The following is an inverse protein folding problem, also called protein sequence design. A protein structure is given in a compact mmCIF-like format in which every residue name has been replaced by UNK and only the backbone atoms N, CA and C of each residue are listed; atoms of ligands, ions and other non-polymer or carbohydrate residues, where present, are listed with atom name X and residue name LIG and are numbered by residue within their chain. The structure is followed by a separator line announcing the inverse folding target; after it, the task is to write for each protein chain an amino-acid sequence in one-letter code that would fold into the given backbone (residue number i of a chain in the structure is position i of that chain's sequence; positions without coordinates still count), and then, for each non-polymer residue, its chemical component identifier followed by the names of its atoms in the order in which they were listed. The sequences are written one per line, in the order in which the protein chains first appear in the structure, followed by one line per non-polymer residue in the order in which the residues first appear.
data_IF_549036659054
#
_entry.id   IF_549036659054
#
_cell.length_a   1.000
_cell.length_b   1.000
_cell.length_c   1.000
_cell.angle_alpha   90.00
_cell.angle_beta   90.00
_cell.angle_gamma   90.00
#
_symmetry.space_group_name_H-M   'P 1'
#
loop_
_entity.id
_entity.type
_entity.pdbx_description
1 polymer ?
#
# COMPACT_ATOMS: atom_id res chain seq x y z
N UNK A 1 69.77 30.10 19.73
CA UNK A 1 71.00 28.79 20.07
C UNK A 1 70.96 28.03 18.74
N UNK A 2 71.83 27.86 18.17
CA UNK A 2 72.17 26.67 17.12
C UNK A 2 73.09 25.70 17.91
N UNK A 3 73.01 24.44 17.71
CA UNK A 3 73.75 23.91 16.60
C UNK A 3 73.30 22.10 15.83
N UNK A 4 73.52 22.80 14.50
CA UNK A 4 73.72 21.51 13.87
C UNK A 4 74.85 20.15 14.30
N UNK A 5 74.99 19.41 13.39
CA UNK A 5 76.14 18.29 13.24
C UNK A 5 75.29 17.26 12.58
N UNK A 6 74.96 16.40 10.52
CA UNK A 6 76.27 16.52 10.38
C UNK A 6 76.71 14.72 10.60
N UNK A 7 76.48 14.30 10.12
CA UNK A 7 77.04 13.47 8.49
C UNK A 7 77.16 12.01 8.00
N UNK A 8 77.12 12.07 7.09
CA UNK A 8 78.04 11.02 5.87
C UNK A 8 78.02 9.30 6.26
N UNK A 9 76.96 8.69 5.20
CA UNK A 9 77.38 8.57 3.84
C UNK A 9 78.41 7.29 4.12
N UNK A 10 78.30 6.19 3.49
CA UNK A 10 79.01 5.14 2.23
C UNK A 10 78.22 4.39 1.46
N UNK A 11 78.71 4.17 0.55
CA UNK A 11 78.16 3.55 -0.61
C UNK A 11 78.56 2.14 -0.62
N UNK A 12 77.73 1.05 -1.16
CA UNK A 12 78.09 -0.06 -2.18
C UNK A 12 77.09 -0.49 -3.01
N UNK A 13 78.01 -0.42 -4.50
CA UNK A 13 77.12 -0.91 -5.40
C UNK A 13 77.76 -2.56 -5.35
N UNK A 14 76.37 -2.83 -5.75
CA UNK A 14 76.23 -4.21 -6.78
C UNK A 14 75.19 -3.99 -8.00
N UNK A 15 76.08 -4.32 -9.34
CA UNK A 15 74.94 -4.29 -10.60
C UNK A 15 74.61 -6.04 -10.53
N UNK A 16 73.31 -6.64 -10.88
CA UNK A 16 72.80 -7.53 -11.47
C UNK A 16 71.98 -7.49 -12.60
N UNK A 17 72.34 -7.50 -13.90
CA UNK A 17 71.07 -7.54 -14.52
C UNK A 17 69.83 -8.83 -14.84
N UNK A 18 68.87 -8.25 -15.03
CA UNK A 18 68.25 -9.45 -15.61
C UNK A 18 66.65 -9.21 -15.65
N UNK A 19 65.96 -9.05 -16.85
CA UNK A 19 65.32 -9.32 -17.19
C UNK A 19 63.68 -8.55 -17.30
N UNK A 20 63.41 -7.89 -18.46
CA UNK A 20 62.00 -7.03 -18.44
C UNK A 20 60.77 -8.33 -18.66
N UNK A 21 60.12 -8.13 -17.50
CA UNK A 21 58.55 -8.89 -17.85
C UNK A 21 57.82 -7.97 -17.79
N UNK A 22 57.13 -7.66 -18.78
CA UNK A 22 55.48 -6.63 -18.80
C UNK A 22 54.66 -7.43 -18.21
N UNK A 23 54.45 -7.20 -16.97
CA UNK A 23 52.97 -8.07 -16.72
C UNK A 23 51.68 -6.90 -16.83
N UNK A 24 51.21 -6.75 -18.31
CA UNK A 24 50.20 -6.29 -17.85
C UNK A 24 49.17 -6.89 -17.04
N UNK A 25 49.08 -6.18 -16.12
CA UNK A 25 47.34 -6.15 -15.28
C UNK A 25 46.26 -5.55 -16.69
N UNK A 26 45.55 -6.93 -16.81
CA UNK A 26 44.20 -6.97 -17.42
C UNK A 26 43.33 -6.43 -16.27
N UNK A 27 43.38 -4.82 -15.89
CA UNK A 27 41.91 -4.42 -15.41
C UNK A 27 40.67 -4.72 -15.78
N UNK A 28 40.28 -6.31 -15.47
CA UNK A 28 38.65 -6.52 -15.87
C UNK A 28 37.89 -6.04 -15.16
N UNK A 29 37.47 -4.75 -15.61
CA UNK A 29 35.84 -3.92 -15.35
C UNK A 29 35.19 -5.18 -15.31
N UNK A 30 34.48 -5.81 -14.34
CA UNK A 30 33.27 -6.40 -14.61
C UNK A 30 32.12 -5.43 -14.59
N UNK A 31 32.03 -5.17 -14.96
CA UNK A 31 30.56 -4.43 -15.83
C UNK A 31 29.36 -5.32 -14.56
N UNK A 32 29.29 -5.33 -13.67
CA UNK A 32 28.01 -5.27 -12.73
C UNK A 32 26.83 -4.75 -13.22
N UNK A 33 26.66 -6.29 -14.06
CA UNK A 33 25.07 -6.00 -14.59
C UNK A 33 23.96 -5.59 -13.94
N UNK A 34 23.57 -4.51 -14.30
CA UNK A 34 22.13 -3.80 -13.54
C UNK A 34 21.46 -5.04 -14.08
N UNK A 35 21.39 -6.16 -13.86
CA UNK A 35 19.95 -7.19 -14.51
C UNK A 35 19.77 -8.06 -13.18
N UNK A 36 19.65 -7.53 -11.95
CA UNK A 36 18.86 -8.46 -10.58
C UNK A 36 17.75 -7.79 -10.51
N UNK A 37 17.46 -6.81 -10.77
CA UNK A 37 16.10 -6.16 -11.07
C UNK A 37 15.16 -7.06 -11.25
N UNK A 38 15.06 -7.98 -11.81
CA UNK A 38 13.78 -8.87 -12.38
C UNK A 38 14.14 -10.09 -12.12
N UNK A 39 14.59 -10.81 -10.97
CA UNK A 39 14.06 -11.91 -10.06
C UNK A 39 12.37 -11.67 -9.96
N UNK A 40 11.54 -12.76 -10.57
CA UNK A 40 10.36 -12.77 -10.13
C UNK A 40 10.41 -13.26 -8.40
N UNK A 41 9.69 -12.51 -7.82
CA UNK A 41 10.33 -13.09 -6.51
C UNK A 41 9.18 -14.50 -6.35
N UNK A 42 10.35 -15.70 -5.80
CA UNK A 42 9.55 -16.53 -5.51
C UNK A 42 8.16 -16.57 -4.46
N UNK A 43 7.14 -17.23 -4.94
CA UNK A 43 6.18 -17.62 -5.06
C UNK A 43 6.14 -16.94 -3.38
N UNK A 44 5.92 -15.95 -2.92
CA UNK A 44 5.83 -15.61 -1.86
C UNK A 44 4.48 -15.97 -0.78
N UNK A 45 4.74 -15.88 0.19
CA UNK A 45 3.64 -16.10 0.81
C UNK A 45 2.35 -14.61 0.33
N UNK A 46 2.82 -13.79 0.04
CA UNK A 46 2.05 -13.19 -0.29
C UNK A 46 1.11 -12.85 -1.80
N UNK A 47 1.66 -13.68 -2.52
CA UNK A 47 1.03 -14.24 -3.83
C UNK A 47 1.65 -14.82 -4.89
N UNK A 48 1.13 -14.98 -5.90
CA UNK A 48 1.83 -15.91 -6.67
C UNK A 48 1.41 -15.26 -8.26
N UNK A 49 2.18 -15.79 -9.79
CA UNK A 49 1.87 -15.63 -10.83
C UNK A 49 1.61 -17.02 -11.29
N UNK A 50 1.18 -17.92 -11.97
CA UNK A 50 0.73 -19.04 -12.31
C UNK A 50 0.65 -19.05 -13.60
N UNK A 51 1.22 -19.79 -14.18
CA UNK A 51 1.24 -20.16 -16.11
C UNK A 51 0.04 -20.21 -16.14
N UNK A 52 -0.66 -21.86 -15.45
CA UNK A 52 -1.95 -22.12 -15.72
C UNK A 52 -2.42 -21.16 -14.57
N UNK A 53 -3.92 -20.81 -15.19
CA UNK A 53 -5.30 -20.53 -13.82
C UNK A 53 -6.30 -21.47 -14.66
N UNK A 54 -7.41 -21.52 -13.93
CA UNK A 54 -8.44 -21.39 -13.94
C UNK A 54 -9.53 -20.41 -15.46
N UNK A 55 -10.26 -20.72 -16.09
CA UNK A 55 -10.91 -19.62 -16.85
C UNK A 55 -11.59 -18.29 -16.12
N UNK A 56 -11.59 -17.56 -16.27
CA UNK A 56 -12.63 -16.47 -15.49
C UNK A 56 -14.16 -16.95 -15.56
N UNK A 57 -14.53 -16.40 -13.99
CA UNK A 57 -15.94 -16.93 -13.57
C UNK A 57 -16.73 -15.98 -14.64
N UNK A 58 -17.86 -16.93 -14.83
CA UNK A 58 -19.28 -16.63 -15.74
C UNK A 58 -20.25 -16.48 -14.87
N UNK A 59 -19.78 -16.51 -13.89
CA UNK A 59 -20.92 -17.06 -12.08
C UNK A 59 -21.60 -15.37 -12.23
N UNK A 60 -20.67 -14.90 -12.00
CA UNK A 60 -20.73 -13.46 -11.67
C UNK A 60 -21.21 -12.25 -12.45
N UNK A 61 -22.09 -11.37 -11.96
CA UNK A 61 -23.24 -10.46 -12.65
C UNK A 61 -22.36 -9.03 -12.09
N UNK A 62 -22.67 -8.13 -13.40
CA UNK A 62 -22.31 -7.33 -13.04
C UNK A 62 -23.14 -6.33 -12.73
N UNK A 63 -23.97 -6.55 -12.00
CA UNK A 63 -25.40 -5.69 -11.60
C UNK A 63 -24.98 -5.26 -10.52
N UNK A 64 -25.33 -4.18 -9.93
CA UNK A 64 -24.90 -3.10 -8.73
C UNK A 64 -26.39 -3.00 -7.90
N UNK A 65 -26.42 -4.67 -7.57
CA UNK A 65 -27.45 -5.26 -6.39
C UNK A 65 -26.97 -6.42 -5.17
N UNK A 66 -27.34 -5.77 -3.91
CA UNK A 66 -26.48 -6.16 -2.95
C UNK A 66 -26.18 -7.98 -3.01
N UNK A 67 -26.83 -8.46 -3.76
CA UNK A 67 -27.19 -10.29 -4.00
C UNK A 67 -25.63 -10.31 -4.52
N UNK A 68 -25.70 -10.14 -6.06
CA UNK A 68 -25.08 -9.99 -6.82
C UNK A 68 -23.28 -9.37 -6.30
N UNK A 69 -23.29 -8.37 -5.35
CA UNK A 69 -21.72 -7.74 -4.93
C UNK A 69 -20.83 -9.00 -3.60
N UNK A 70 -22.19 -9.59 -2.66
CA UNK A 70 -22.27 -10.30 -1.80
C UNK A 70 -21.50 -11.65 -2.77
N UNK A 71 -22.29 -12.22 -3.75
CA UNK A 71 -21.75 -13.33 -4.42
C UNK A 71 -20.08 -13.26 -4.88
N UNK A 72 -19.42 -11.93 -5.27
CA UNK A 72 -18.56 -11.83 -5.66
C UNK A 72 -17.67 -11.39 -4.92
N UNK A 73 -17.88 -10.86 -3.40
CA UNK A 73 -17.15 -10.64 -2.38
C UNK A 73 -16.94 -12.10 -1.52
N UNK A 74 -18.18 -12.52 -1.45
CA UNK A 74 -17.28 -14.01 -0.86
C UNK A 74 -16.66 -14.99 -1.56
N UNK A 75 -16.76 -15.45 -3.08
CA UNK A 75 -16.33 -16.08 -4.01
C UNK A 75 -14.46 -15.67 -3.56
N UNK A 76 -14.39 -14.19 -3.39
CA UNK A 76 -12.95 -13.95 -3.64
C UNK A 76 -11.93 -14.04 -2.32
N UNK A 77 -13.23 -13.68 -0.64
CA UNK A 77 -12.47 -13.91 0.62
C UNK A 77 -12.79 -15.54 0.37
N UNK A 78 -13.58 -15.86 0.56
CA UNK A 78 -13.44 -17.27 0.99
C UNK A 78 -12.17 -18.33 -0.24
N UNK A 79 -11.87 -17.87 -1.03
CA UNK A 79 -10.58 -18.68 -1.29
C UNK A 79 -9.16 -17.99 -1.54
N UNK A 80 -9.06 -16.45 -1.01
CA UNK A 80 -8.47 -15.60 -0.38
C UNK A 80 -7.82 -16.39 1.04
N UNK A 81 -8.83 -16.39 2.12
CA UNK A 81 -8.90 -16.78 3.81
C UNK A 81 -8.17 -18.78 3.49
N UNK A 82 -8.96 -19.38 2.59
CA UNK A 82 -8.24 -20.50 2.47
C UNK A 82 -6.79 -21.19 2.04
N UNK A 83 -6.35 -20.06 1.34
CA UNK A 83 -4.92 -19.63 1.05
C UNK A 83 -4.14 -18.67 2.14
N UNK A 84 -4.62 -17.99 2.70
CA UNK A 84 -3.70 -16.75 3.47
C UNK A 84 -3.75 -17.72 4.82
N UNK A 85 -4.49 -18.53 5.29
CA UNK A 85 -4.91 -18.68 7.11
C UNK A 85 -3.64 -19.34 7.42
N UNK A 86 -3.15 -20.63 6.79
CA UNK A 86 -1.71 -21.63 7.34
C UNK A 86 -0.90 -20.44 7.30
N UNK A 87 -0.56 -19.28 6.35
CA UNK A 87 0.79 -18.32 6.46
C UNK A 87 0.22 -17.22 6.83
N UNK A 88 -0.94 -16.63 7.59
CA UNK A 88 -0.56 -15.77 8.66
C UNK A 88 0.43 -14.99 8.88
N UNK A 89 0.33 -13.99 8.79
CA UNK A 89 2.01 -13.05 9.64
C UNK A 89 1.58 -11.48 9.87
N UNK A 90 2.56 -11.48 10.51
CA UNK A 90 1.89 -9.57 10.77
C UNK A 90 2.65 -8.48 9.48
N UNK A 91 3.66 -9.16 8.27
CA UNK A 91 3.88 -8.60 7.05
C UNK A 91 2.62 -7.15 6.65
N UNK A 92 2.92 -6.30 6.02
CA UNK A 92 1.99 -5.14 5.61
C UNK A 92 0.88 -5.64 4.33
N UNK A 93 1.55 -6.57 3.37
CA UNK A 93 0.60 -7.33 2.81
C UNK A 93 -0.58 -8.03 3.17
N UNK A 94 -0.25 -8.40 4.08
CA UNK A 94 -1.11 -9.33 4.70
C UNK A 94 -2.37 -8.19 5.71
N UNK A 95 -1.54 -7.16 6.43
CA UNK A 95 -2.49 -6.15 7.06
C UNK A 95 -3.49 -5.73 6.19
N UNK A 96 -3.16 -5.42 4.85
CA UNK A 96 -4.18 -4.88 4.23
C UNK A 96 -5.09 -5.97 3.82
N UNK A 97 -4.86 -6.96 3.18
CA UNK A 97 -5.88 -8.25 3.31
C UNK A 97 -6.85 -8.23 4.51
N UNK A 98 -6.08 -8.28 5.57
CA UNK A 98 -6.84 -8.25 7.35
C UNK A 98 -7.62 -6.98 7.41
N UNK A 99 -7.97 -6.12 6.90
CA UNK A 99 -8.29 -4.55 6.73
C UNK A 99 -9.44 -4.89 5.72
N UNK A 100 -9.34 -5.67 5.03
CA UNK A 100 -10.11 -5.85 3.64
C UNK A 100 -10.92 -6.72 4.68
N UNK A 101 -10.74 -8.15 5.01
CA UNK A 101 -11.66 -9.18 5.95
C UNK A 101 -12.38 -8.27 6.99
N UNK A 102 -12.04 -7.52 7.68
CA UNK A 102 -12.66 -6.64 8.55
C UNK A 102 -13.76 -6.26 8.23
N UNK A 103 -13.84 -5.29 6.92
CA UNK A 103 -14.72 -4.51 6.09
C UNK A 103 -15.83 -5.22 5.59
N UNK A 104 -15.79 -6.80 5.45
CA UNK A 104 -16.51 -7.66 4.85
C UNK A 104 -17.82 -7.63 5.77
N UNK A 105 -19.00 -7.12 5.59
CA UNK A 105 -20.18 -6.73 6.46
C UNK A 105 -20.72 -8.10 6.54
N UNK A 106 -20.93 -8.46 7.50
CA UNK A 106 -21.77 -10.73 8.73
C UNK A 106 -22.58 -10.16 7.73
N UNK A 107 -23.74 -9.27 7.34
CA UNK A 107 -24.56 -9.54 5.99
C UNK A 107 -24.14 -10.81 4.57
N UNK A 108 -23.07 -10.74 4.18
CA UNK A 108 -22.47 -11.26 3.75
C UNK A 108 -21.96 -12.59 4.00
N UNK A 109 -20.91 -12.65 4.90
CA UNK A 109 -20.35 -14.22 5.12
C UNK A 109 -20.83 -14.61 7.06
N UNK A 110 -21.67 -13.67 7.57
CA UNK A 110 -21.74 -13.93 8.91
C UNK A 110 -20.22 -13.53 9.52
N UNK A 111 -20.02 -13.86 10.54
CA UNK A 111 -18.65 -13.62 11.79
C UNK A 111 -17.40 -14.66 11.11
N UNK A 112 -17.27 -15.41 9.78
CA UNK A 112 -16.52 -16.26 9.37
C UNK A 112 -15.39 -15.57 9.12
N UNK A 113 -15.25 -14.57 8.60
CA UNK A 113 -13.90 -13.61 8.22
C UNK A 113 -13.54 -13.02 9.78
N UNK A 114 -13.97 -12.06 10.30
CA UNK A 114 -13.85 -11.77 11.97
C UNK A 114 -13.55 -12.74 13.09
N UNK A 115 -14.20 -13.55 12.89
CA UNK A 115 -13.55 -15.02 13.93
C UNK A 115 -12.02 -15.42 13.40
N UNK A 116 -11.35 -15.47 11.84
CA UNK A 116 -10.31 -16.08 11.72
C UNK A 116 -9.11 -14.89 12.13
N UNK A 117 -9.83 -13.19 11.69
CA UNK A 117 -8.83 -12.24 12.54
C UNK A 117 -8.85 -12.42 13.82
N UNK A 118 -9.95 -12.53 14.51
CA UNK A 118 -9.97 -12.67 16.05
C UNK A 118 -8.32 -13.78 16.69
N UNK A 119 -8.64 -15.31 15.49
CA UNK A 119 -7.49 -16.15 15.96
C UNK A 119 -6.37 -16.18 15.35
N UNK A 120 -6.04 -15.03 14.11
CA UNK A 120 -4.76 -14.55 13.88
C UNK A 120 -4.33 -13.63 14.91
N UNK A 121 -5.28 -12.53 15.50
CA UNK A 121 -4.50 -11.50 16.43
C UNK A 121 -4.10 -12.22 17.94
N UNK A 122 -4.61 -13.14 18.31
CA UNK A 122 -4.29 -14.07 19.76
C UNK A 122 -3.15 -15.01 19.21
N UNK A 123 -3.10 -15.34 18.03
CA UNK A 123 -1.79 -15.87 17.71
C UNK A 123 -0.78 -15.15 18.03
N UNK A 124 -0.44 -13.85 18.09
CA UNK A 124 0.47 -13.05 17.31
C UNK A 124 0.35 -12.37 18.77
N UNK A 125 -0.56 -12.41 19.74
CA UNK A 125 -0.37 -11.59 20.83
C UNK A 125 -0.94 -10.40 21.09
N UNK A 126 -1.31 -9.79 19.64
CA UNK A 126 -1.77 -8.75 19.40
C UNK A 126 -0.43 -7.66 19.29
N UNK A 127 0.76 -8.33 19.01
CA UNK A 127 1.73 -7.60 18.94
C UNK A 127 1.99 -6.93 17.45
N UNK A 128 2.39 -5.59 16.94
CA UNK A 128 2.89 -5.11 16.24
C UNK A 128 4.09 -5.77 15.23
N UNK A 129 4.03 -4.95 14.28
CA UNK A 129 5.24 -5.84 13.60
C UNK A 129 7.03 -5.45 14.41
N UNK A 130 8.43 -5.99 14.24
CA UNK A 130 9.30 -6.00 15.20
C UNK A 130 9.70 -4.39 14.97
N UNK A 131 9.70 -3.78 13.90
CA UNK A 131 10.29 -2.22 13.86
C UNK A 131 9.80 -1.05 14.50
N UNK A 132 10.02 -0.66 15.32
CA UNK A 132 9.46 0.56 15.49
C UNK A 132 9.23 1.67 14.98
N UNK A 133 8.68 2.34 14.53
CA UNK A 133 7.99 3.64 14.22
C UNK A 133 8.11 3.38 12.23
N UNK A 134 7.79 2.09 11.94
CA UNK A 134 7.62 2.03 10.45
C UNK A 134 6.46 1.14 10.01
N UNK A 135 5.41 2.43 9.35
CA UNK A 135 4.37 2.03 8.87
C UNK A 135 3.69 0.76 8.57
N UNK A 136 4.41 -0.02 7.63
CA UNK A 136 4.53 -1.53 7.57
C UNK A 136 4.06 -2.44 8.82
N UNK A 137 5.15 -2.13 9.62
CA UNK A 137 5.17 -2.55 11.04
C UNK A 137 3.72 -2.76 11.55
N UNK A 138 3.31 -0.93 11.73
CA UNK A 138 1.96 -0.44 12.43
C UNK A 138 0.60 -1.38 11.73
N UNK A 139 0.85 -1.30 10.07
CA UNK A 139 -0.75 -1.81 9.62
C UNK A 139 -1.08 -2.69 9.74
N UNK A 140 -0.85 -3.81 10.86
CA UNK A 140 -1.76 -4.85 10.83
C UNK A 140 -2.38 -4.36 12.72
N UNK A 141 -1.87 -3.14 13.02
CA UNK A 141 -2.74 -2.38 13.98
C UNK A 141 -4.30 -1.93 13.79
N UNK A 142 -4.26 -1.72 12.61
CA UNK A 142 -5.47 -1.37 12.17
C UNK A 142 -6.79 -2.24 12.53
N UNK A 143 -6.37 -3.65 12.03
CA UNK A 143 -7.40 -5.15 12.21
C UNK A 143 -7.61 -4.99 14.26
N UNK A 144 -6.26 -5.11 14.69
CA UNK A 144 -6.54 -4.76 16.24
C UNK A 144 -7.09 -4.15 16.72
N UNK A 145 -7.33 -2.95 16.33
CA UNK A 145 -8.14 -1.29 16.78
C UNK A 145 -9.41 -2.29 16.61
N UNK A 146 -9.93 -2.26 15.07
CA UNK A 146 -11.50 -2.89 14.99
C UNK A 146 -12.03 -4.10 16.05
N UNK A 147 -11.06 -4.80 15.80
CA UNK A 147 -11.21 -6.09 17.05
C UNK A 147 -11.58 -5.67 17.91
N UNK A 148 -11.18 -4.24 18.87
CA UNK A 148 -11.17 -3.97 20.10
C UNK A 148 -12.40 -2.81 20.31
N UNK A 149 -12.14 -2.41 19.07
CA UNK A 149 -13.38 -1.34 18.76
C UNK A 149 -15.55 -2.65 19.21
N UNK A 150 -15.17 -3.05 18.65
CA UNK A 150 -16.55 -4.65 18.67
C UNK A 150 -16.31 -5.00 20.11
N UNK A 151 -15.29 -5.64 20.40
CA UNK A 151 -14.75 -6.28 21.54
C UNK A 151 -14.65 -5.98 23.21
N UNK A 152 -14.07 -4.88 23.02
CA UNK A 152 -13.51 -3.99 24.14
C UNK A 152 -12.55 -4.75 25.37
N UNK A 153 -12.13 -5.27 24.65
CA UNK A 153 -11.16 -6.52 25.12
C UNK A 153 -9.84 -5.98 25.42
N UNK A 154 -9.01 -5.26 26.54
CA UNK A 154 -7.79 -4.53 26.55
C UNK A 154 -6.70 -5.00 26.09
N UNK A 155 -6.80 -6.15 25.77
CA UNK A 155 -5.36 -7.20 25.50
C UNK A 155 -5.20 -6.91 24.04
N UNK A 156 -5.92 -6.87 23.12
CA UNK A 156 -6.30 -6.49 22.01
C UNK A 156 -6.25 -4.64 21.39
N UNK A 157 -5.83 -4.18 22.13
CA UNK A 157 -5.72 -2.50 22.07
C UNK A 157 -3.76 -2.12 22.32
N UNK A 158 -3.50 -2.99 23.62
CA UNK A 158 -2.41 -2.46 24.93
C UNK A 158 -1.70 -2.36 23.89
N UNK A 159 -0.42 -3.49 23.38
CA UNK A 159 0.32 -3.67 22.65
C UNK A 159 0.64 -2.66 21.44
N UNK A 160 -0.28 -1.90 20.50
CA UNK A 160 -0.32 -1.34 19.66
C UNK A 160 -0.23 -0.11 20.31
N UNK A 161 -0.97 0.42 21.24
CA UNK A 161 -1.06 1.51 22.17
C UNK A 161 0.30 1.86 22.71
N UNK A 162 0.85 0.95 23.45
CA UNK A 162 2.37 1.43 24.03
C UNK A 162 3.30 1.45 22.88
N UNK A 163 3.19 0.80 21.72
CA UNK A 163 3.97 0.78 20.51
C UNK A 163 4.00 2.52 20.11
N UNK A 164 2.76 2.71 19.46
CA UNK A 164 2.62 4.23 19.35
C UNK A 164 2.90 5.18 20.13
N UNK A 165 2.70 5.10 21.14
CA UNK A 165 2.71 6.17 22.98
C UNK A 165 4.30 6.25 22.87
N UNK A 166 4.97 4.80 22.60
CA UNK A 166 6.81 5.18 21.99
C UNK A 166 7.01 6.02 21.26
N UNK A 167 6.56 5.91 19.69
CA UNK A 167 6.45 6.13 18.68
C UNK A 167 6.40 8.27 19.05
N UNK A 168 5.03 8.63 19.13
CA UNK A 168 4.75 9.24 19.58
C UNK A 168 6.21 10.60 20.75
N UNK A 169 6.68 9.34 21.59
CA UNK A 169 7.53 10.12 22.58
C UNK A 169 9.03 10.46 21.75
N UNK A 170 9.37 10.10 20.13
CA UNK A 170 10.71 9.81 19.80
C UNK A 170 10.94 11.55 19.39
N UNK A 171 12.18 11.80 19.40
CA UNK A 171 12.41 13.00 19.26
C UNK A 171 12.51 13.15 17.78
N UNK A 172 11.82 14.43 17.13
CA UNK A 172 11.42 14.81 15.51
C UNK A 172 12.87 15.27 14.71
N UNK A 173 12.59 14.31 13.96
CA UNK A 173 13.68 14.78 12.80
C UNK A 173 12.88 15.41 11.32
N UNK A 174 12.70 16.25 10.92
CA UNK A 174 12.12 16.93 9.92
C UNK A 174 12.62 16.95 8.38
N UNK A 175 14.05 16.47 8.65
CA UNK A 175 14.88 16.14 7.86
C UNK A 175 14.55 14.51 7.32
N UNK A 176 14.13 13.38 7.98
CA UNK A 176 13.55 12.39 7.84
C UNK A 176 12.35 11.91 8.33
N UNK A 177 11.49 12.39 7.65
CA UNK A 177 10.01 11.80 7.77
C UNK A 177 9.89 10.59 8.29
N UNK A 178 8.97 10.12 9.09
CA UNK A 178 8.60 8.94 9.57
C UNK A 178 7.67 7.81 8.21
N UNK A 179 7.33 8.75 7.45
CA UNK A 179 6.12 8.25 6.06
C UNK A 179 6.82 8.93 5.30
N UNK A 180 8.13 8.42 4.65
CA UNK A 180 9.16 9.19 3.58
C UNK A 180 8.26 8.29 2.31
N UNK A 181 7.31 7.44 1.83
CA UNK A 181 6.45 6.89 1.22
C UNK A 181 5.11 6.88 1.24
N UNK A 182 4.40 7.27 0.24
CA UNK A 182 3.06 7.68 -0.12
C UNK A 182 2.36 6.66 0.79
N UNK A 183 2.92 5.19 0.32
CA UNK A 183 1.86 4.70 0.57
C UNK A 183 1.80 3.62 2.37
N UNK A 184 2.40 4.75 3.17
CA UNK A 184 2.81 4.79 4.95
C UNK A 184 1.34 5.32 5.05
N UNK A 185 0.64 5.87 3.74
CA UNK A 185 -0.41 6.50 4.48
C UNK A 185 -1.96 5.92 4.50
N UNK A 186 -1.67 4.94 4.35
CA UNK A 186 -2.35 4.01 4.50
C UNK A 186 -1.94 3.26 5.72
N UNK A 187 -0.54 2.98 5.98
CA UNK A 187 -0.40 2.02 6.94
C UNK A 187 -0.93 2.12 8.60
N UNK A 188 -0.01 3.18 8.79
CA UNK A 188 -0.20 4.17 10.36
C UNK A 188 -1.15 4.67 10.40
N UNK A 189 -1.58 5.99 9.71
CA UNK A 189 -2.50 7.06 10.17
C UNK A 189 -3.40 6.54 10.75
N UNK A 190 -4.38 5.06 9.63
CA UNK A 190 -5.58 4.95 10.42
C UNK A 190 -5.32 3.96 11.48
N UNK A 191 -4.26 3.27 12.22
CA UNK A 191 -4.08 3.08 13.38
C UNK A 191 -4.44 3.99 14.35
N UNK A 192 -3.72 5.35 13.87
CA UNK A 192 -3.57 6.44 15.41
C UNK A 192 -5.35 6.82 15.02
N UNK A 193 -5.90 7.34 14.23
CA UNK A 193 -7.55 7.54 14.11
C UNK A 193 -8.45 6.80 14.94
N UNK A 194 -8.02 5.30 15.12
CA UNK A 194 -8.87 4.29 15.49
C UNK A 194 -8.73 4.24 16.92
N UNK A 195 -7.19 4.42 17.42
CA UNK A 195 -6.60 4.79 18.76
C UNK A 195 -6.97 5.99 19.44
N UNK A 196 -7.11 7.07 18.87
CA UNK A 196 -7.82 7.97 18.99
C UNK A 196 -9.41 8.17 19.39
N UNK A 197 -10.18 8.07 18.44
CA UNK A 197 -11.68 7.21 18.38
C UNK A 197 -12.07 6.10 19.87
N UNK A 198 -11.14 5.24 19.81
CA UNK A 198 -10.98 4.16 21.17
C UNK A 198 -10.96 4.89 22.68
N UNK A 199 -9.99 5.68 22.56
CA UNK A 199 -9.58 6.42 23.95
C UNK A 199 -9.38 7.73 23.97
N UNK A 200 -10.38 8.50 22.90
CA UNK A 200 -10.49 9.48 23.62
C UNK A 200 -9.91 11.10 23.35
N UNK A 201 -8.03 10.10 23.26
CA UNK A 201 -7.04 11.04 23.37
C UNK A 201 -6.62 11.71 21.97
N UNK A 202 -6.94 12.81 21.70
CA UNK A 202 -6.58 13.82 20.98
C UNK A 202 -4.99 13.28 20.39
N UNK A 203 -4.38 13.48 21.29
CA UNK A 203 -2.70 13.33 21.17
C UNK A 203 -2.73 12.30 19.84
N UNK A 204 -3.48 11.50 19.35
CA UNK A 204 -2.86 10.77 18.10
C UNK A 204 -3.54 11.48 17.01
N UNK A 205 -4.55 12.34 16.61
CA UNK A 205 -4.87 12.86 15.48
C UNK A 205 -3.97 14.13 15.65
N UNK A 206 -3.32 14.78 16.36
CA UNK A 206 -2.23 15.33 15.91
C UNK A 206 -1.00 15.23 15.72
N UNK A 207 -0.83 13.88 16.13
CA UNK A 207 0.44 13.56 15.58
C UNK A 207 0.37 13.00 13.90
N UNK A 208 -0.67 12.21 13.91
CA UNK A 208 -1.17 11.98 12.75
C UNK A 208 -1.00 12.80 11.94
N UNK A 209 -1.49 14.15 12.33
CA UNK A 209 -1.25 15.08 11.17
C UNK A 209 -0.60 15.93 10.75
N UNK A 210 0.47 16.07 11.82
CA UNK A 210 1.57 16.57 11.51
C UNK A 210 2.37 15.63 11.00
N UNK A 211 2.69 13.97 10.59
CA UNK A 211 3.13 13.56 10.19
C UNK A 211 2.66 13.00 8.80
N UNK A 212 1.41 13.28 8.63
CA UNK A 212 0.61 13.90 7.04
C UNK A 212 1.07 14.59 6.55
N UNK A 213 0.89 15.76 7.41
CA UNK A 213 1.44 17.32 6.90
C UNK A 213 3.03 17.02 6.16
N UNK A 214 4.16 16.50 6.63
CA UNK A 214 5.29 16.08 6.41
C UNK A 214 5.26 16.00 5.15
N UNK A 215 4.93 14.61 5.34
CA UNK A 215 4.76 13.53 3.91
C UNK A 215 3.90 14.03 2.27
N UNK A 216 2.88 14.40 2.78
CA UNK A 216 2.17 15.25 1.53
C UNK A 216 2.75 16.73 0.83
N UNK A 217 3.51 17.56 2.19
CA UNK A 217 4.95 18.58 1.62
C UNK A 217 5.57 18.27 0.99
N UNK A 218 6.24 16.97 0.69
CA UNK A 218 7.30 16.57 0.01
C UNK A 218 6.56 15.61 -1.07
N UNK A 219 5.70 15.18 -1.17
CA UNK A 219 5.34 13.56 -2.04
C UNK A 219 4.07 14.33 -2.55
N UNK A 220 3.02 15.30 -2.35
CA UNK A 220 1.78 15.57 -2.90
C UNK A 220 2.31 16.95 -3.92
N UNK A 221 2.12 16.76 -5.60
CA UNK A 221 1.90 17.30 -6.66
C UNK A 221 0.06 18.38 -6.24
N UNK A 222 0.92 19.83 -6.29
CA UNK A 222 -0.91 20.56 -5.68
C UNK A 222 -1.15 21.30 -7.02
N UNK A 223 -0.23 20.78 -8.60
CA UNK A 223 -0.88 20.54 -9.70
C UNK A 223 -1.71 19.61 -10.53
N UNK A 224 -1.25 18.46 -10.11
CA UNK A 224 -1.24 17.41 -10.63
C UNK A 224 -2.85 16.57 -9.27
N UNK A 225 -2.72 17.07 -8.14
CA UNK A 225 -3.03 16.62 -6.88
C UNK A 225 -3.05 15.03 -7.13
N UNK A 226 -1.90 14.96 -6.67
CA UNK A 226 -1.16 13.39 -6.82
C UNK A 226 -0.29 13.11 -5.99
N UNK A 227 0.33 11.84 -5.74
CA UNK A 227 1.38 11.64 -4.66
C UNK A 227 1.99 11.08 -6.22
N UNK A 228 3.81 11.51 -5.32
CA UNK A 228 4.59 10.71 -5.82
C UNK A 228 5.08 9.45 -5.08
N UNK A 229 5.36 8.36 -5.35
CA UNK A 229 5.33 7.07 -4.41
C UNK A 229 6.81 7.33 -3.17
N UNK A 230 7.83 8.28 -3.52
CA UNK A 230 8.69 8.87 -2.76
C UNK A 230 9.69 9.98 -3.55
N UNK A 231 11.17 10.08 -2.49
CA UNK A 231 11.31 11.68 -3.40
C UNK A 231 12.18 11.33 -4.44
N UNK A 232 12.71 9.98 -4.59
CA UNK A 232 13.70 9.25 -6.05
C UNK A 232 12.36 9.16 -6.95
N UNK A 233 11.32 9.66 -6.95
CA UNK A 233 10.30 9.97 -8.25
C UNK A 233 10.14 11.34 -8.38
N UNK A 234 10.69 12.38 -7.55
CA UNK A 234 10.45 13.59 -8.28
C UNK A 234 10.77 14.43 -9.91
N UNK A 235 11.90 13.85 -9.65
CA UNK A 235 12.71 13.80 -11.24
C UNK A 235 12.14 12.80 -12.13
N UNK A 236 11.65 11.68 -12.22
CA UNK A 236 11.73 10.76 -12.67
C UNK A 236 10.30 10.58 -13.59
N UNK A 237 10.36 10.38 -14.72
CA UNK A 237 9.18 10.52 -15.65
C UNK A 237 8.77 9.02 -16.72
N UNK A 238 7.13 8.93 -16.74
CA UNK A 238 6.83 7.79 -17.36
C UNK A 238 7.46 8.06 -18.85
N UNK A 239 7.14 7.21 -20.41
CA UNK A 239 7.85 7.08 -21.29
C UNK A 239 6.95 8.34 -22.29
N UNK A 240 6.25 9.07 -22.40
CA UNK A 240 5.29 9.83 -22.28
C UNK A 240 5.70 11.19 -22.22
N UNK A 241 7.18 11.15 -21.40
CA UNK A 241 6.94 12.36 -20.63
C UNK A 241 6.53 13.15 -19.08
N UNK A 242 5.71 12.35 -18.72
CA UNK A 242 4.64 12.68 -17.97
C UNK A 242 5.27 12.35 -17.03
N UNK A 243 4.90 12.90 -15.34
CA UNK A 243 5.31 12.51 -13.68
C UNK A 243 4.83 11.27 -13.56
N UNK A 244 5.27 10.54 -12.87
CA UNK A 244 5.13 9.19 -12.55
C UNK A 244 4.20 9.45 -11.22
N UNK A 245 3.19 9.09 -12.07
CA UNK A 245 1.80 8.78 -10.35
C UNK A 245 1.33 7.38 -10.51
N UNK A 246 1.93 6.47 -9.79
CA UNK A 246 1.72 5.18 -9.45
C UNK A 246 0.24 4.81 -9.18
N UNK A 247 -0.48 4.37 -9.93
CA UNK A 247 -2.41 4.11 -9.53
C UNK A 247 -2.65 3.49 -7.99
N UNK A 248 -1.75 1.99 -7.63
CA UNK A 248 -1.80 1.41 -6.47
C UNK A 248 -1.01 2.72 -5.15
N UNK A 249 -0.03 2.84 -5.97
CA UNK A 249 0.50 4.34 -4.28
C UNK A 249 -0.72 5.71 -4.12
N UNK A 250 -1.27 5.94 -5.22
CA UNK A 250 -2.26 6.85 -5.33
C UNK A 250 -3.51 6.43 -4.33
N UNK A 251 -3.95 4.86 -4.99
CA UNK A 251 -4.78 4.18 -4.28
C UNK A 251 -4.50 3.55 -2.84
N UNK A 252 -3.36 3.85 -2.03
CA UNK A 252 -3.40 3.73 -0.81
C UNK A 252 -3.55 5.33 -0.28
N UNK A 253 -3.02 6.08 -0.68
CA UNK A 253 -3.27 7.35 0.21
C UNK A 253 -4.85 7.78 -0.08
N UNK A 254 -5.20 7.54 -0.81
CA UNK A 254 -6.96 7.56 -0.94
C UNK A 254 -7.40 6.70 -0.42
N UNK A 255 -7.02 5.24 0.04
CA UNK A 255 -7.93 4.64 1.04
C UNK A 255 -6.92 5.01 2.45
N UNK A 256 -6.27 5.46 2.64
CA UNK A 256 -5.91 6.03 4.18
C UNK A 256 -6.53 7.06 4.50
N UNK A 257 -6.90 8.12 3.91
CA UNK A 257 -7.92 8.84 3.68
C UNK A 257 -9.36 8.45 4.05
N UNK A 258 -9.87 7.63 3.60
CA UNK A 258 -11.40 7.37 3.83
C UNK A 258 -10.90 6.50 5.77
N UNK A 259 -10.12 5.67 5.75
CA UNK A 259 -9.60 4.74 6.87
C UNK A 259 -9.19 6.04 8.02
N UNK A 260 -8.97 7.08 7.90
CA UNK A 260 -8.85 8.42 9.09
C UNK A 260 -9.90 8.94 8.93
N UNK A 261 -10.35 9.35 7.89
CA UNK A 261 -11.66 9.62 8.05
C UNK A 261 -13.20 9.20 8.08
N UNK A 262 -13.21 7.77 8.61
CA UNK A 262 -13.84 6.83 9.10
C UNK A 262 -13.74 6.50 10.57
N UNK A 263 -12.59 7.56 11.48
CA UNK A 263 -12.38 7.42 12.64
C UNK A 263 -12.35 8.75 13.63
N UNK A 264 -12.21 9.52 12.49
CA UNK A 264 -12.24 11.05 13.08
C UNK A 264 -13.61 11.40 13.57
N UNK A 265 -13.73 12.17 14.91
CA UNK A 265 -14.69 12.84 15.07
C UNK A 265 -15.35 13.82 13.41
N UNK A 266 -16.85 13.86 13.99
CA UNK A 266 -16.98 14.70 12.39
C UNK A 266 -16.84 16.26 12.61
N UNK A 267 -16.55 16.42 13.63
CA UNK A 267 -16.68 18.08 14.33
C UNK A 267 -15.04 18.29 14.77
N UNK A 268 -14.33 17.28 14.49
CA UNK A 268 -12.85 17.46 14.58
C UNK A 268 -11.86 18.75 13.47
N UNK A 269 -11.57 19.73 13.84
CA UNK A 269 -11.46 20.54 13.44
C UNK A 269 -10.27 20.41 12.18
N UNK A 270 -9.70 19.24 12.00
CA UNK A 270 -8.71 18.69 11.08
C UNK A 270 -9.01 18.26 9.57
N UNK A 271 -10.46 17.52 9.99
CA UNK A 271 -11.45 16.85 9.18
C UNK A 271 -11.73 17.36 7.81
N UNK A 272 -11.71 19.00 7.59
CA UNK A 272 -12.05 19.69 6.47
C UNK A 272 -10.60 19.66 5.47
N UNK A 273 -9.49 19.50 5.96
CA UNK A 273 -8.11 19.21 5.50
C UNK A 273 -8.50 17.56 4.90
N UNK A 274 -8.80 16.92 4.84
CA UNK A 274 -8.98 15.26 4.75
C UNK A 274 -9.59 15.03 3.88
N UNK A 275 -11.06 16.00 4.25
CA UNK A 275 -12.13 15.71 3.12
C UNK A 275 -11.49 16.91 1.88
N UNK A 276 -10.80 17.70 1.97
CA UNK A 276 -10.29 18.54 0.73
C UNK A 276 -9.40 17.51 0.00
N UNK A 277 -8.48 16.94 0.37
CA UNK A 277 -7.67 15.90 -0.20
C UNK A 277 -8.44 14.99 -0.93
N UNK A 278 -9.14 14.07 0.06
CA UNK A 278 -9.92 13.22 -0.74
C UNK A 278 -10.02 13.88 -2.02
N UNK A 279 -11.32 14.68 -2.06
CA UNK A 279 -12.22 15.36 -3.05
C UNK A 279 -11.17 15.95 -4.11
N UNK A 280 -10.05 16.62 -4.01
CA UNK A 280 -9.07 17.00 -4.83
C UNK A 280 -8.52 15.85 -5.82
N UNK A 281 -7.79 14.46 -5.06
CA UNK A 281 -7.47 13.48 -5.46
C UNK A 281 -8.74 12.81 -6.07
N UNK A 282 -9.62 12.74 -5.51
CA UNK A 282 -10.89 12.01 -7.04
C UNK A 282 -11.27 13.06 -7.84
N UNK A 283 -10.82 14.01 -7.92
CA UNK A 283 -11.17 14.71 -9.15
C UNK A 283 -10.29 14.86 -10.29
N UNK A 284 -8.97 14.17 -9.78
CA UNK A 284 -7.89 14.25 -10.49
C UNK A 284 -7.77 12.69 -11.13
N UNK A 285 -8.08 11.64 -10.41
CA UNK A 285 -8.33 10.44 -10.87
C UNK A 285 -9.19 10.01 -11.64
N UNK A 286 -10.63 10.38 -11.12
CA UNK A 286 -11.70 10.04 -11.57
C UNK A 286 -11.34 10.06 -13.35
N UNK A 287 -11.16 11.16 -13.93
CA UNK A 287 -10.79 11.15 -15.17
C UNK A 287 -9.67 10.02 -16.01
N UNK A 288 -9.00 9.51 -15.44
CA UNK A 288 -8.36 8.67 -16.12
C UNK A 288 -8.35 7.14 -16.02
N UNK A 289 -9.63 7.22 -15.91
CA UNK A 289 -10.35 5.71 -15.59
C UNK A 289 -10.43 5.39 -17.21
N UNK A 290 -10.20 4.17 -16.73
CA UNK A 290 -9.76 3.37 -18.74
C UNK A 290 -11.03 3.39 -18.89
N UNK A 291 -11.31 2.31 -20.88
CA UNK A 291 -12.43 2.36 -21.35
C UNK A 291 -13.29 0.69 -20.49
N UNK A 292 -12.21 -0.01 -19.85
CA UNK A 292 -12.74 -1.21 -19.28
C UNK A 292 -13.04 -0.82 -17.86
N UNK A 293 -13.12 0.18 -17.25
CA UNK A 293 -13.60 0.70 -16.19
C UNK A 293 -12.15 0.71 -14.98
N UNK A 294 -11.14 0.76 -15.47
CA UNK A 294 -9.83 0.57 -14.89
C UNK A 294 -8.34 1.46 -14.39
N UNK A 295 -7.78 1.64 -13.76
CA UNK A 295 -6.96 2.03 -13.72
C UNK A 295 -5.12 1.50 -14.54
N UNK A 296 -4.76 2.31 -14.84
CA UNK A 296 -3.46 1.31 -14.97
C UNK A 296 -1.90 1.77 -14.27
N UNK A 297 -1.49 0.86 -13.72
CA UNK A 297 -0.53 1.21 -13.36
C UNK A 297 0.50 2.55 -13.53
N UNK A 298 0.80 3.19 -14.58
CA UNK A 298 0.74 4.70 -14.76
C UNK A 298 -0.11 6.11 -14.75
N UNK A 299 -1.06 6.51 -14.10
CA UNK A 299 -2.04 7.43 -14.55
C UNK A 299 -1.95 7.88 -14.79
N UNK A 300 -0.60 8.79 -15.58
CA UNK A 300 -1.15 9.42 -16.45
C UNK A 300 -0.02 9.29 -17.84
N UNK A 301 0.55 7.91 -18.29
CA UNK A 301 0.82 6.99 -19.33
C UNK A 301 -0.08 5.64 -19.33
N UNK A 302 -1.65 5.46 -19.75
CA UNK A 302 -1.84 4.50 -19.45
C UNK A 302 -1.60 3.75 -20.74
N UNK A 303 -1.42 4.10 -21.95
CA UNK A 303 -0.42 3.90 -23.22
C UNK A 303 0.64 2.86 -23.22
N UNK A 304 0.86 3.05 -22.19
CA UNK A 304 2.63 2.36 -21.53
C UNK A 304 2.20 0.98 -20.83
N UNK A 305 0.68 1.05 -20.49
CA UNK A 305 0.24 -0.25 -19.80
C UNK A 305 -0.74 -0.86 -20.13
N UNK A 306 -0.68 -1.88 -21.20
CA UNK A 306 -1.52 -2.63 -21.43
C UNK A 306 -3.06 -3.86 -20.88
N UNK A 307 -2.46 -4.16 -19.11
CA UNK A 307 -3.13 -4.52 -18.44
C UNK A 307 -3.61 -3.59 -17.63
N UNK A 308 -4.58 -3.84 -16.76
CA UNK A 308 -5.06 -2.63 -15.74
C UNK A 308 -4.63 -2.80 -14.22
N UNK A 309 -4.18 -2.45 -13.93
CA UNK A 309 -4.23 -2.03 -12.11
C UNK A 309 -4.92 -2.73 -11.27
N UNK A 310 -5.36 -3.90 -10.84
CA UNK A 310 -6.34 -4.06 -9.91
C UNK A 310 -6.19 -4.03 -8.53
N UNK A 311 -5.09 -3.46 -7.85
CA UNK A 311 -5.36 -3.38 -6.64
C UNK A 311 -5.02 -1.74 -6.16
N UNK A 312 -4.67 -1.15 -6.87
CA UNK A 312 -5.15 0.20 -7.12
C UNK A 312 -6.37 0.62 -7.70
N UNK A 313 -6.85 -0.09 -8.39
CA UNK A 313 -8.02 0.13 -9.03
C UNK A 313 -9.76 -0.09 -8.06
N UNK A 314 -8.98 -1.14 -7.14
CA UNK A 314 -9.77 -1.63 -5.92
C UNK A 314 -10.25 -0.35 -4.93
N UNK A 315 -8.67 0.06 -4.55
CA UNK A 315 -8.35 1.28 -3.16
C UNK A 315 -9.01 2.46 -3.97
N UNK A 316 -9.20 2.65 -5.10
CA UNK A 316 -9.72 4.37 -5.98
C UNK A 316 -11.00 3.94 -5.72
N UNK A 317 -11.96 2.82 -6.35
CA UNK A 317 -12.86 2.69 -6.31
C UNK A 317 -13.58 2.27 -4.29
N UNK A 318 -12.32 2.14 -3.46
CA UNK A 318 -13.26 1.86 -2.09
C UNK A 318 -13.30 3.27 -1.47
N UNK A 319 -12.84 4.16 -2.24
CA UNK A 319 -12.46 5.81 -1.52
C UNK A 319 -13.52 6.29 -2.64
N UNK A 320 -13.93 6.07 -3.78
CA UNK A 320 -14.86 7.18 -4.47
C UNK A 320 -16.29 6.83 -3.94
N UNK A 321 -16.44 5.17 -3.54
CA UNK A 321 -17.65 4.96 -3.43
C UNK A 321 -17.98 5.50 -1.45
N UNK A 322 -17.00 4.92 -0.93
CA UNK A 322 -17.34 5.79 0.32
C UNK A 322 -17.50 7.73 0.43
N UNK A 323 -16.58 7.70 -0.22
CA UNK A 323 -16.95 9.27 -0.55
C UNK A 323 -18.75 10.06 -1.00
N UNK A 324 -19.13 8.80 -2.23
CA UNK A 324 -20.15 8.97 -2.41
C UNK A 324 -21.42 8.38 -1.34
N UNK A 325 -21.01 7.76 -0.35
CA UNK A 325 -21.69 7.23 0.28
C UNK A 325 -22.10 7.85 1.72
N UNK A 326 -20.71 8.43 1.90
CA UNK A 326 -20.92 10.07 3.26
C UNK A 326 -20.82 11.22 2.67
N UNK A 327 -21.60 11.05 1.10
CA UNK A 327 -21.41 12.70 1.14
C UNK A 327 -20.55 13.38 0.80
N UNK A 328 -19.37 13.39 0.45
CA UNK A 328 -18.13 14.02 0.60
C UNK A 328 -18.00 14.04 -1.05
N UNK A 329 -18.28 13.06 -1.68
CA UNK A 329 -18.36 13.27 -3.22
C UNK A 329 -19.55 13.16 -4.09
N UNK A 330 -19.79 14.25 -4.97
CA UNK A 330 -21.11 14.24 -6.02
C UNK A 330 -21.70 12.87 -6.58
N UNK A 331 -22.35 12.64 -6.01
CA UNK A 331 -23.03 11.28 -6.54
C UNK A 331 -23.46 11.18 -7.77
N UNK A 332 -23.78 12.32 -8.92
CA UNK A 332 -24.15 12.80 -10.00
C UNK A 332 -22.74 11.73 -10.59
N UNK A 333 -21.56 12.44 -10.65
CA UNK A 333 -20.73 12.49 -11.07
C UNK A 333 -19.71 11.16 -10.61
N UNK A 334 -19.78 11.06 -9.58
CA UNK A 334 -18.76 9.49 -8.83
C UNK A 334 -19.22 8.15 -8.92
N UNK A 335 -20.36 7.79 -8.82
CA UNK A 335 -21.19 6.77 -8.62
C UNK A 335 -21.22 6.04 -10.20
N UNK A 336 -21.16 6.51 -11.43
CA UNK A 336 -20.97 6.25 -12.49
C UNK A 336 -19.68 5.64 -13.04
N UNK A 337 -18.51 6.13 -12.07
CA UNK A 337 -17.43 5.88 -11.97
C UNK A 337 -16.63 4.42 -11.24
N UNK A 338 -17.65 4.61 -10.44
CA UNK A 338 -17.90 3.38 -9.11
C UNK A 338 -18.45 2.23 -9.65
N UNK A 339 -19.68 2.28 -10.32
CA UNK A 339 -20.13 1.23 -11.36
C UNK A 339 -19.30 0.54 -12.25
N UNK A 340 -18.62 1.62 -12.78
CA UNK A 340 -18.07 1.00 -14.56
C UNK A 340 -16.90 0.71 -13.59
N UNK A 341 -15.79 0.65 -12.25
CA UNK A 341 -14.95 0.25 -12.02
C UNK A 341 -15.17 -1.21 -11.40
N UNK A 342 -16.26 -1.21 -10.59
CA UNK A 342 -16.55 -2.26 -9.84
C UNK A 342 -16.85 -3.18 -11.06
N UNK A 343 -17.63 -3.26 -12.07
CA UNK A 343 -17.85 -4.01 -13.39
C UNK A 343 -16.59 -4.45 -14.36
N UNK A 344 -15.38 -3.39 -14.07
CA UNK A 344 -13.96 -4.19 -14.71
C UNK A 344 -13.13 -4.79 -13.52
N UNK A 345 -13.71 -4.72 -12.13
CA UNK A 345 -12.49 -5.65 -11.10
C UNK A 345 -13.34 -7.12 -11.16
N UNK A 346 -14.75 -7.18 -11.46
CA UNK A 346 -15.46 -8.38 -11.74
C UNK A 346 -14.64 -9.01 -12.80
N UNK A 347 -14.33 -8.74 -13.91
CA UNK A 347 -13.85 -9.22 -15.05
C UNK A 347 -12.47 -10.27 -15.05
N UNK A 348 -11.68 -9.66 -13.86
CA UNK A 348 -10.53 -10.08 -13.56
C UNK A 348 -10.58 -11.12 -12.21
N UNK A 349 -12.14 -11.61 -11.48
CA UNK A 349 -12.18 -12.90 -11.00
C UNK A 349 -12.25 -13.99 -11.72
N UNK A 350 -11.33 -15.54 -11.17
CA UNK A 350 -11.40 -16.74 -12.13
C UNK A 350 -12.07 -17.47 -11.10
N UNK A 351 -12.89 -18.59 -11.93
CA UNK A 351 -13.46 -19.23 -11.57
C UNK A 351 -13.50 -20.04 -10.23
N UNK A 352 -12.37 -20.46 -9.94
CA UNK A 352 -11.93 -20.68 -8.30
C UNK A 352 -11.59 -19.97 -7.42
N UNK A 353 -11.72 -18.23 -8.05
CA UNK A 353 -12.26 -17.09 -6.76
C UNK A 353 -10.50 -16.04 -6.76
N UNK A 354 -10.12 -16.84 -7.51
CA UNK A 354 -8.59 -15.95 -7.65
C UNK A 354 -8.93 -14.36 -8.41
N UNK A 355 -8.44 -12.98 -7.88
CA UNK A 355 -8.72 -12.28 -8.26
C UNK A 355 -7.28 -11.36 -8.83
N UNK A 356 -7.20 -11.78 -10.33
CA UNK A 356 -6.20 -11.48 -11.49
C UNK A 356 -5.44 -9.82 -11.35
N UNK A 357 -4.24 -9.71 -12.12
CA UNK A 357 -4.07 -8.12 -12.93
C UNK A 357 -3.68 -7.32 -11.53
N UNK A 358 -3.07 -8.00 -10.35
CA UNK A 358 -2.45 -7.55 -9.40
C UNK A 358 -1.32 -7.39 -9.25
N UNK A 359 -0.36 -6.49 -9.83
CA UNK A 359 0.82 -5.90 -9.98
C UNK A 359 1.90 -6.45 -8.66
N UNK A 360 2.91 -7.49 -8.45
CA UNK A 360 3.78 -7.68 -7.64
C UNK A 360 3.88 -6.45 -6.51
N UNK A 361 4.63 -6.62 -5.56
CA UNK A 361 4.90 -5.80 -5.08
C UNK A 361 6.27 -4.99 -5.83
N UNK A 362 6.22 -3.64 -5.31
CA UNK A 362 7.35 -2.41 -6.02
C UNK A 362 7.13 -1.01 -5.37
N UNK A 363 7.52 -0.30 -6.70
CA UNK A 363 7.21 0.76 -6.00
C UNK A 363 7.04 1.73 -6.93
N UNK A 364 7.01 1.14 -7.96
CA UNK A 364 6.44 2.58 -9.14
C UNK A 364 5.67 1.34 -10.18
N UNK A 365 5.10 2.13 -11.35
CA UNK A 365 4.24 1.17 -12.84
C UNK A 365 5.18 0.44 -13.05
N UNK A 366 4.87 -0.98 -13.24
CA UNK A 366 5.45 -1.80 -14.02
C UNK A 366 4.77 -3.22 -14.59
N UNK A 367 5.63 -4.10 -15.30
CA UNK A 367 4.91 -5.64 -15.89
C UNK A 367 4.25 -6.47 -15.05
N UNK A 368 3.12 -7.48 -15.10
CA UNK A 368 2.78 -8.08 -14.85
C UNK A 368 2.04 -8.87 -15.75
N UNK A 369 1.42 -10.20 -14.94
CA UNK A 369 -0.06 -10.87 -16.07
C UNK A 369 -0.68 -10.90 -15.64
N UNK A 370 -2.01 -11.29 -16.10
CA UNK A 370 -3.38 -11.29 -16.25
C UNK A 370 -3.60 -12.08 -15.08
N UNK A 371 -2.84 -13.60 -14.38
CA UNK A 371 -2.62 -14.46 -13.66
C UNK A 371 -1.91 -13.83 -11.88
N UNK A 372 -1.65 -12.74 -11.95
CA UNK A 372 -0.72 -12.11 -10.99
C UNK A 372 -1.74 -11.75 -10.01
N UNK A 373 -1.85 -12.32 -8.59
CA UNK A 373 -2.66 -12.03 -7.16
C UNK A 373 -1.93 -11.75 -6.22
N UNK A 374 -1.83 -11.03 -5.72
CA UNK A 374 -1.54 -10.42 -3.83
C UNK A 374 -2.49 -10.46 -3.25
N UNK A 375 -2.39 -10.64 -1.52
CA UNK A 375 -2.69 -10.59 -0.44
C UNK A 375 -3.58 -9.06 -0.36
N UNK A 376 -2.30 -8.04 -0.49
CA UNK A 376 -3.05 -6.67 -0.52
C UNK A 376 -3.50 -6.17 -1.51
N UNK A 377 -4.28 -6.52 -2.74
CA UNK A 377 -4.78 -6.47 -4.11
C UNK A 377 -6.00 -6.94 -3.48
N UNK A 378 -5.85 -7.98 -3.31
CA UNK A 378 -7.65 -8.91 -2.87
C UNK A 378 -8.23 -8.28 -1.35
N UNK A 379 -6.85 -7.83 -0.15
CA UNK A 379 -7.75 -6.48 0.46
C UNK A 379 -8.43 -5.49 0.17
N UNK A 380 -7.63 -4.56 -0.91
CA UNK A 380 -8.08 -3.67 -1.82
C UNK A 380 -9.78 -3.76 -2.33
N UNK A 381 -9.72 -5.41 -2.71
CA UNK A 381 -11.03 -5.56 -3.61
C UNK A 381 -11.96 -5.81 -2.68
N UNK A 382 -11.53 -6.91 -1.15
CA UNK A 382 -12.79 -6.67 -0.52
C UNK A 382 -12.95 -5.04 0.46
N UNK A 383 -12.47 -4.01 0.52
CA UNK A 383 -12.61 -2.80 0.95
C UNK A 383 -13.46 -2.37 -0.28
N UNK A 384 -13.14 -2.21 -1.53
CA UNK A 384 -13.85 -1.30 -2.72
C UNK A 384 -15.16 -2.26 -2.50
N UNK A 385 -15.90 -4.00 -2.84
CA UNK A 385 -16.67 -4.35 -2.55
C UNK A 385 -17.80 -4.21 -1.10
N UNK A 386 -17.27 -4.15 -0.27
CA UNK A 386 -17.59 -3.81 0.93
C UNK A 386 -18.27 -2.57 0.83
N UNK A 387 -17.47 -1.19 0.31
CA UNK A 387 -18.27 0.11 -0.11
C UNK A 387 -19.24 -0.21 -0.96
N UNK A 388 -19.57 -1.26 -2.25
CA UNK A 388 -20.04 -1.10 -3.53
C UNK A 388 -21.71 -2.04 -2.76
N UNK A 389 -21.44 -2.74 -1.80
CA UNK A 389 -22.11 -3.75 -1.57
C UNK A 389 -23.30 -2.32 -0.67
N UNK A 390 -22.64 -1.72 0.44
CA UNK A 390 -23.38 -0.65 0.98
C UNK A 390 -24.20 0.91 0.52
N UNK A 391 -23.80 0.61 -0.75
CA UNK A 391 -24.51 1.43 -2.14
C UNK A 391 -25.82 0.63 -2.81
N UNK A 392 -25.03 -0.73 -3.40
CA UNK A 392 -26.06 -1.10 -3.94
C UNK A 392 -27.79 -1.45 -3.25
N UNK A 393 -28.52 -1.53 -4.40
CA UNK A 393 -30.19 -1.71 -3.97
C UNK A 393 -30.13 -3.05 -3.35
#
# INVERSE_FOLDING_TARGET
MSPRISARCISKRFRFLGALSLLFSLVTFSAFSELDALQSPSPTVAGDTPVDAPPLAKDLSPKFKRSDVRKALRKVADWQLDRARPNFNKDWTYAALYAGFMDVPASVAGSRYQRAMLEMGKNFAWQLGPRLAHADDEAIGQTYMQLYLEHHDPPMMAPTRQSLDTVMEMPDDPTKPLWWWCDALFMAPPVLAELSNATGDRRYLTFLDREWSITSGKLYDPEQHLFYRDSSFLDKHEPNGKNIFWSRGNGWVMAGLVRVLEYMPKDDPLRPKYIRQLQQMAAAIAPLQSSDGLWRPGLLDAEAYPLPENSGSAFITYALAYGVREHLLDRKRYLPVVKKAWVGLLSHIYEDGRLGCIQPIGAAPGAFTPTSSYVYGVGAFLLAGSEVYKLAN
#
